data_IF_536799828459
#
_entry.id   IF_536799828459
#
_cell.length_a   1.000
_cell.length_b   1.000
_cell.length_c   1.000
_cell.angle_alpha   90.00
_cell.angle_beta   90.00
_cell.angle_gamma   90.00
#
_symmetry.space_group_name_H-M   'P 1'
#
loop_
_entity.id
_entity.type
_entity.pdbx_description
1 polymer ?
#
# COMPACT_ATOMS: atom_id res chain seq x y z
N UNK A 1 -60.34 3.85 35.24
CA UNK A 1 -60.95 5.72 35.27
C UNK A 1 -59.56 6.50 35.34
N UNK A 2 -59.36 7.36 34.53
CA UNK A 2 -59.54 7.79 33.67
C UNK A 2 -58.59 8.10 32.40
N UNK A 3 -58.50 7.86 31.53
CA UNK A 3 -57.59 7.87 30.30
C UNK A 3 -57.49 9.60 29.72
N UNK A 4 -56.73 10.40 29.76
CA UNK A 4 -56.07 11.37 29.19
C UNK A 4 -54.99 11.10 27.95
N UNK A 5 -55.16 10.76 26.60
CA UNK A 5 -54.60 11.05 25.34
C UNK A 5 -54.37 12.50 25.23
N UNK A 6 -52.82 12.77 25.01
CA UNK A 6 -52.59 14.12 24.59
C UNK A 6 -51.80 13.76 23.56
N UNK A 7 -52.03 14.18 22.22
CA UNK A 7 -51.60 14.11 20.96
C UNK A 7 -50.57 15.46 20.81
N UNK A 8 -49.76 15.25 20.62
CA UNK A 8 -48.12 15.86 19.92
C UNK A 8 -47.95 15.60 18.57
N UNK A 9 -48.52 16.21 17.71
CA UNK A 9 -47.97 15.81 16.24
C UNK A 9 -46.50 16.73 15.41
N UNK A 10 -45.62 16.73 14.39
CA UNK A 10 -44.53 17.64 14.08
C UNK A 10 -44.27 18.27 14.92
N UNK A 11 -42.73 18.13 14.56
CA UNK A 11 -42.20 18.42 13.11
C UNK A 11 -40.55 17.69 13.09
N UNK A 12 -40.13 16.85 11.53
CA UNK A 12 -38.89 16.62 11.40
C UNK A 12 -38.44 17.72 11.13
N UNK A 13 -37.43 17.98 11.54
CA UNK A 13 -36.54 19.06 11.12
C UNK A 13 -34.92 18.58 10.97
N UNK A 14 -35.30 17.79 9.24
CA UNK A 14 -33.78 17.21 9.00
C UNK A 14 -33.09 18.40 8.48
N UNK A 15 -31.83 18.37 9.51
CA UNK A 15 -30.23 19.38 9.29
C UNK A 15 -29.83 18.22 8.98
N UNK A 16 -29.62 17.83 7.85
CA UNK A 16 -27.79 17.13 7.11
C UNK A 16 -27.14 18.25 7.07
N UNK A 17 -26.40 18.82 7.55
CA UNK A 17 -25.02 19.47 7.50
C UNK A 17 -23.79 18.26 6.84
N UNK A 18 -24.71 18.15 5.65
CA UNK A 18 -23.53 17.39 4.52
C UNK A 18 -22.17 18.17 4.33
N UNK A 19 -21.63 18.08 5.45
CA UNK A 19 -20.19 18.27 5.11
C UNK A 19 -19.31 17.56 4.47
N UNK A 20 -19.22 18.12 3.31
CA UNK A 20 -18.17 17.46 2.77
C UNK A 20 -16.63 17.51 3.07
N UNK A 21 -16.52 16.59 3.69
CA UNK A 21 -14.89 16.99 4.42
C UNK A 21 -14.16 15.90 3.26
N UNK A 22 -14.06 16.85 2.60
CA UNK A 22 -12.90 16.28 1.51
C UNK A 22 -11.52 17.11 2.50
N UNK A 23 -10.97 15.87 3.35
CA UNK A 23 -10.12 16.03 3.71
C UNK A 23 -8.45 15.18 2.46
N UNK A 24 -8.42 16.38 1.83
CA UNK A 24 -7.27 16.27 0.55
C UNK A 24 -6.31 16.67 1.00
N UNK A 25 -5.19 15.62 1.69
CA UNK A 25 -3.91 16.35 1.82
C UNK A 25 -3.69 15.20 2.90
N UNK A 26 -2.68 13.85 2.59
CA UNK A 26 -2.11 13.33 3.09
C UNK A 26 -0.84 13.03 2.78
N UNK A 27 0.03 13.94 2.65
CA UNK A 27 1.31 14.43 2.85
C UNK A 27 1.80 15.80 2.77
N UNK A 28 3.18 16.02 2.89
CA UNK A 28 4.06 17.54 2.38
C UNK A 28 4.11 16.87 0.92
N UNK A 29 3.75 18.47 0.20
CA UNK A 29 3.88 18.42 -1.63
C UNK A 29 5.54 17.65 -1.57
N UNK A 30 6.13 16.92 -2.03
CA UNK A 30 7.07 16.03 -2.41
C UNK A 30 8.02 17.73 -3.12
N UNK A 31 9.32 17.54 -2.85
CA UNK A 31 10.38 18.61 -3.06
C UNK A 31 10.69 17.82 -4.28
N UNK A 32 11.36 18.25 -5.28
CA UNK A 32 12.19 17.45 -6.61
C UNK A 32 12.66 16.39 -6.53
N UNK A 33 13.92 16.48 -5.35
CA UNK A 33 14.64 15.98 -4.74
C UNK A 33 14.11 14.51 -4.68
N UNK A 34 13.08 14.65 -4.33
CA UNK A 34 12.25 13.18 -3.31
C UNK A 34 11.39 12.49 -4.84
N UNK A 35 11.17 13.72 -5.88
CA UNK A 35 10.18 13.45 -6.66
C UNK A 35 11.30 12.65 -7.62
N UNK A 36 12.49 12.84 -8.05
CA UNK A 36 13.51 12.38 -8.72
C UNK A 36 13.74 10.91 -7.79
N UNK A 37 13.94 10.73 -6.91
CA UNK A 37 13.89 9.47 -6.26
C UNK A 37 12.88 8.73 -6.35
N UNK A 38 11.59 9.32 -6.14
CA UNK A 38 10.23 8.44 -6.37
C UNK A 38 10.64 7.79 -7.85
N UNK A 39 10.79 8.27 -8.79
CA UNK A 39 11.31 8.30 -10.33
C UNK A 39 12.06 6.85 -10.51
N UNK A 40 12.59 6.90 -9.26
CA UNK A 40 14.23 5.78 -9.34
C UNK A 40 15.36 6.95 -9.46
N UNK A 41 15.54 7.78 -9.66
CA UNK A 41 16.79 8.59 -9.81
C UNK A 41 17.13 9.30 -8.47
N UNK A 42 18.85 8.89 -7.92
CA UNK A 42 19.30 9.56 -7.19
C UNK A 42 20.38 9.27 -6.72
N UNK A 43 21.42 9.57 -5.66
CA UNK A 43 22.53 9.05 -5.53
C UNK A 43 22.15 7.92 -4.30
N UNK A 44 23.30 6.94 -4.36
CA UNK A 44 23.59 5.94 -3.03
C UNK A 44 23.28 7.00 -1.89
N UNK A 45 24.15 7.92 -1.62
CA UNK A 45 24.63 8.26 -0.62
C UNK A 45 23.65 9.18 -0.12
N UNK A 46 22.21 9.26 -0.75
CA UNK A 46 20.96 9.91 -0.51
C UNK A 46 19.84 8.97 0.63
N UNK A 47 20.43 7.94 0.44
CA UNK A 47 19.56 6.90 0.69
C UNK A 47 19.85 6.81 2.57
N UNK A 48 18.50 6.55 2.99
CA UNK A 48 18.55 6.66 4.93
C UNK A 48 18.02 5.50 4.86
N UNK A 49 17.98 4.91 6.38
CA UNK A 49 17.45 3.97 7.01
C UNK A 49 16.32 4.70 7.74
N UNK A 50 15.14 3.80 7.76
CA UNK A 50 13.99 3.75 8.07
C UNK A 50 13.95 2.96 9.28
N UNK A 51 12.64 3.23 10.47
CA UNK A 51 11.83 2.62 11.25
C UNK A 51 10.92 1.91 10.57
N UNK A 52 10.46 1.18 11.64
CA UNK A 52 8.97 -0.25 10.60
C UNK A 52 7.71 1.25 11.16
N UNK A 53 7.98 2.19 11.75
CA UNK A 53 6.71 3.06 12.23
C UNK A 53 6.73 3.96 10.63
N UNK A 54 7.63 4.07 9.67
CA UNK A 54 7.27 4.49 8.84
C UNK A 54 6.10 4.03 7.80
N UNK A 55 5.54 3.16 8.38
CA UNK A 55 4.54 2.67 7.49
C UNK A 55 3.44 1.78 8.16
N UNK A 56 3.27 2.26 9.76
CA UNK A 56 2.46 2.24 10.79
C UNK A 56 0.89 2.46 10.25
N UNK A 57 0.05 1.43 10.19
CA UNK A 57 -1.65 1.82 9.95
C UNK A 57 -1.85 0.50 9.61
N UNK A 58 -2.97 0.46 9.04
CA UNK A 58 -4.00 -0.69 8.33
C UNK A 58 -3.96 -0.46 7.02
N UNK A 59 -3.82 -1.31 6.12
CA UNK A 59 -3.37 -1.37 4.63
C UNK A 59 -4.00 -2.60 3.69
N UNK A 60 -4.87 -2.37 3.07
CA UNK A 60 -5.60 -3.33 2.39
C UNK A 60 -5.19 -3.18 0.82
N UNK A 61 -5.54 -4.64 0.61
CA UNK A 61 -4.58 -4.76 -0.90
C UNK A 61 -5.12 -4.86 -2.19
N UNK A 62 -4.50 -4.27 -3.03
CA UNK A 62 -5.18 -3.66 -4.38
C UNK A 62 -6.16 -5.03 -5.16
N UNK A 63 -4.88 -6.45 -4.84
CA UNK A 63 -5.24 -7.36 -5.78
C UNK A 63 -7.16 -7.58 -6.24
N UNK A 64 -8.04 -7.15 -5.09
CA UNK A 64 -9.58 -7.31 -5.41
C UNK A 64 -9.82 -6.24 -6.25
N UNK A 65 -9.29 -5.22 -6.36
CA UNK A 65 -9.55 -4.35 -7.31
C UNK A 65 -9.74 -4.46 -8.91
N UNK A 66 -8.06 -5.13 -8.95
CA UNK A 66 -7.55 -6.01 -10.19
C UNK A 66 -8.69 -6.81 -10.68
N UNK A 67 -9.38 -7.70 -9.57
CA UNK A 67 -9.88 -8.98 -9.92
C UNK A 67 -11.29 -8.50 -10.89
N UNK A 68 -12.37 -7.48 -9.66
CA UNK A 68 -13.30 -7.14 -10.22
C UNK A 68 -13.67 -5.93 -11.41
N UNK A 69 -12.08 -5.47 -11.95
CA UNK A 69 -12.54 -4.59 -12.96
C UNK A 69 -12.30 -3.19 -12.84
N UNK A 70 -11.82 -2.91 -11.31
CA UNK A 70 -11.99 -1.43 -10.81
C UNK A 70 -10.75 -0.80 -11.21
N UNK A 71 -10.03 -1.19 -11.21
CA UNK A 71 -8.67 -0.74 -11.88
C UNK A 71 -8.30 -0.55 -13.44
N UNK A 72 -9.66 -0.72 -14.38
CA UNK A 72 -9.40 -0.66 -15.80
C UNK A 72 -9.19 0.45 -16.13
N UNK A 73 -9.51 1.46 -15.47
CA UNK A 73 -9.20 2.58 -16.14
C UNK A 73 -8.04 3.23 -15.88
N UNK A 74 -7.46 2.82 -15.12
CA UNK A 74 -5.75 3.36 -14.83
C UNK A 74 -5.16 2.70 -15.94
N UNK A 75 -5.23 1.04 -16.04
CA UNK A 75 -4.55 0.02 -17.13
C UNK A 75 -4.77 0.89 -18.77
N UNK A 76 -5.69 1.11 -18.61
CA UNK A 76 -6.31 1.53 -20.42
C UNK A 76 -5.58 2.84 -20.35
N UNK A 77 -5.56 3.91 -19.55
CA UNK A 77 -4.42 5.26 -19.39
C UNK A 77 -3.12 4.90 -19.54
N UNK A 78 -2.61 3.98 -18.80
CA UNK A 78 -1.44 3.31 -18.58
C UNK A 78 -0.72 2.70 -20.58
N UNK A 79 -1.85 2.20 -20.94
CA UNK A 79 -1.69 1.44 -22.09
C UNK A 79 -2.22 2.53 -23.26
N UNK A 80 -2.90 4.17 -22.86
CA UNK A 80 -2.38 5.14 -23.54
C UNK A 80 -1.05 5.63 -23.72
N UNK A 81 -0.80 6.12 -22.80
CA UNK A 81 0.52 6.42 -22.59
C UNK A 81 1.85 5.96 -22.73
N UNK A 82 1.75 4.89 -23.10
CA UNK A 82 3.25 3.67 -23.48
C UNK A 82 2.06 2.76 -24.89
N UNK A 83 2.38 3.00 -26.04
CA UNK A 83 1.56 3.04 -27.11
C UNK A 83 2.24 1.23 -27.40
N UNK A 84 3.51 0.64 -26.82
CA UNK A 84 4.20 -0.22 -27.12
C UNK A 84 3.49 -1.39 -25.72
N UNK A 85 2.49 -1.24 -25.46
CA UNK A 85 1.92 -2.36 -24.96
C UNK A 85 0.30 -2.04 -24.83
N UNK A 86 -0.50 -3.06 -24.97
CA UNK A 86 -2.02 -3.01 -25.22
C UNK A 86 -2.30 -3.22 -24.05
N UNK A 87 -4.13 -2.65 -23.44
CA UNK A 87 -4.54 -2.69 -22.43
C UNK A 87 -4.36 -4.38 -21.43
N UNK A 88 -4.48 -5.47 -22.31
CA UNK A 88 -4.84 -6.65 -21.70
C UNK A 88 -3.02 -7.09 -21.09
N UNK A 89 -2.06 -6.34 -21.92
CA UNK A 89 -0.58 -7.01 -21.54
C UNK A 89 -0.13 -6.27 -20.37
N UNK A 90 -0.52 -4.92 -20.07
CA UNK A 90 -0.54 -4.25 -19.05
C UNK A 90 -1.40 -4.80 -17.48
N UNK A 91 -2.67 -5.14 -18.00
CA UNK A 91 -3.31 -5.96 -16.96
C UNK A 91 -2.93 -7.29 -16.72
N UNK A 92 -2.58 -7.76 -17.42
CA UNK A 92 -1.85 -9.07 -17.41
C UNK A 92 -0.17 -8.30 -16.72
N UNK A 93 0.34 -7.52 -16.64
CA UNK A 93 1.72 -7.61 -16.12
C UNK A 93 1.02 -7.26 -14.56
N UNK A 94 0.09 -6.15 -14.17
CA UNK A 94 -0.55 -5.78 -13.04
C UNK A 94 -1.01 -6.76 -12.26
N UNK A 95 -1.47 -7.82 -12.85
CA UNK A 95 -2.33 -9.11 -12.41
C UNK A 95 -1.29 -10.07 -11.33
N UNK A 96 0.20 -10.07 -12.27
CA UNK A 96 0.81 -10.71 -11.71
C UNK A 96 1.68 -10.33 -10.55
N UNK A 97 2.15 -9.02 -10.57
CA UNK A 97 2.60 -8.07 -9.81
C UNK A 97 2.19 -7.82 -8.46
N UNK A 98 0.62 -7.70 -8.83
CA UNK A 98 -0.51 -7.60 -7.05
C UNK A 98 -1.12 -9.07 -6.61
N UNK A 99 -0.75 -10.06 -7.19
CA UNK A 99 -1.50 -11.58 -7.12
C UNK A 99 -0.91 -11.41 -5.55
N UNK A 100 -1.69 -11.87 -4.76
CA UNK A 100 -1.31 -12.14 -2.83
C UNK A 100 -2.68 -12.86 -2.84
N UNK A 101 -2.71 -13.68 -1.41
CA UNK A 101 -3.68 -14.07 -0.48
C UNK A 101 -3.38 -13.64 0.88
N UNK A 102 -2.74 -12.43 1.08
CA UNK A 102 -3.03 -11.67 2.58
C UNK A 102 -4.03 -10.41 1.53
N UNK A 103 -4.68 -10.28 2.08
CA UNK A 103 -6.15 -9.59 2.11
C UNK A 103 -5.90 -7.89 2.93
N UNK A 104 -4.98 -7.95 3.95
CA UNK A 104 -4.93 -6.26 4.29
C UNK A 104 -3.59 -6.80 5.54
N UNK A 105 -2.86 -5.78 5.82
CA UNK A 105 -1.73 -5.73 6.76
C UNK A 105 -1.84 -5.03 7.88
N UNK A 106 -1.84 -5.41 9.09
CA UNK A 106 -2.11 -4.39 9.67
C UNK A 106 -0.58 -3.79 10.30
N UNK A 107 0.37 -2.59 11.29
CA UNK A 107 1.64 -2.61 11.38
C UNK A 107 1.41 -1.32 12.75
N UNK A 108 1.48 -1.69 13.98
CA UNK A 108 1.94 -0.79 15.02
C UNK A 108 2.88 -1.67 16.05
N UNK A 109 3.57 -0.59 16.44
CA UNK A 109 4.51 -0.66 17.72
C UNK A 109 5.73 -1.69 17.36
N UNK A 110 5.45 -2.06 16.03
CA UNK A 110 7.10 -2.64 15.20
C UNK A 110 6.42 -4.08 14.86
N UNK A 111 4.93 -4.83 15.72
CA UNK A 111 4.36 -5.86 14.83
C UNK A 111 3.75 -5.43 13.61
N UNK A 112 3.93 -6.29 12.84
CA UNK A 112 2.89 -6.48 11.02
C UNK A 112 2.22 -8.39 11.62
N UNK A 113 0.80 -7.52 11.53
CA UNK A 113 -0.06 -8.58 11.19
C UNK A 113 -0.61 -9.07 9.92
N UNK A 114 -0.62 -9.95 9.24
CA UNK A 114 -0.88 -10.29 8.08
C UNK A 114 -1.94 -11.44 7.76
N UNK A 115 -3.32 -10.55 7.27
CA UNK A 115 -4.56 -11.41 7.41
C UNK A 115 -4.53 -11.98 5.93
N UNK A 116 -5.03 -13.49 6.22
CA UNK A 116 -5.69 -14.41 4.85
C UNK A 116 -6.93 -14.59 4.92
N UNK A 117 -8.07 -13.99 4.58
CA UNK A 117 -9.01 -14.06 4.83
C UNK A 117 -9.24 -14.29 6.31
N UNK A 118 -9.69 -15.38 7.24
CA UNK A 118 -9.49 -15.63 8.63
C UNK A 118 -8.96 -15.79 9.26
N UNK A 119 -7.59 -16.61 9.30
CA UNK A 119 -6.55 -16.69 9.44
C UNK A 119 -5.87 -15.35 9.59
N UNK A 120 -5.02 -15.65 10.84
CA UNK A 120 -3.85 -14.17 11.00
C UNK A 120 -3.03 -14.57 11.42
N UNK A 121 -1.93 -14.46 11.54
CA UNK A 121 -0.47 -13.81 11.75
C UNK A 121 0.46 -13.12 11.86
N UNK A 122 1.20 -12.65 13.37
CA UNK A 122 2.01 -11.61 13.15
C UNK A 122 3.02 -11.99 14.01
N UNK A 123 4.22 -10.70 13.88
CA UNK A 123 5.04 -11.25 14.22
C UNK A 123 6.09 -9.66 14.89
N UNK A 124 6.81 -9.36 15.63
CA UNK A 124 7.60 -8.71 16.07
C UNK A 124 8.70 -8.42 14.72
N UNK A 125 8.81 -7.57 14.22
CA UNK A 125 10.42 -7.21 13.08
C UNK A 125 11.40 -6.58 13.82
N UNK A 126 12.22 -7.07 13.32
CA UNK A 126 13.50 -6.66 13.75
C UNK A 126 13.78 -5.89 12.23
N UNK A 127 14.77 -4.73 11.85
CA UNK A 127 15.31 -4.11 11.15
C UNK A 127 16.68 -4.43 10.53
N UNK A 128 16.44 -4.84 9.36
CA UNK A 128 18.02 -5.60 8.77
C UNK A 128 18.55 -4.41 7.90
N UNK A 129 18.33 -3.44 7.80
CA UNK A 129 19.18 -2.44 6.73
C UNK A 129 18.22 -2.23 5.57
N UNK A 130 19.11 -1.21 4.62
CA UNK A 130 18.02 -1.48 3.33
C UNK A 130 19.47 -1.85 2.03
N UNK A 131 18.60 -2.11 0.93
CA UNK A 131 18.93 -2.57 0.38
C UNK A 131 18.70 -1.78 -1.45
N UNK A 132 20.05 -1.05 -2.32
CA UNK A 132 19.66 -0.08 -3.23
C UNK A 132 19.82 -1.54 -4.32
N UNK A 133 18.73 -1.55 -5.41
CA UNK A 133 18.81 -2.20 -6.13
C UNK A 133 18.66 -1.21 -7.68
N UNK A 134 19.35 -1.89 -8.81
CA UNK A 134 19.43 -1.00 -10.30
C UNK A 134 18.53 -2.36 -11.24
N UNK A 135 17.54 -1.33 -11.60
CA UNK A 135 16.77 -1.91 -12.42
C UNK A 135 17.05 -2.66 -13.61
N UNK A 136 17.08 -3.30 -15.18
CA UNK A 136 17.29 -3.23 -16.25
C UNK A 136 17.02 -1.59 -16.77
N UNK A 137 16.27 -1.26 -16.47
CA UNK A 137 16.05 0.37 -17.03
C UNK A 137 17.14 0.95 -16.86
N UNK A 138 17.79 1.01 -15.88
CA UNK A 138 18.89 1.97 -15.08
C UNK A 138 18.07 2.50 -13.84
N UNK A 139 17.06 2.59 -14.12
CA UNK A 139 16.62 3.31 -12.25
C UNK A 139 17.10 2.36 -11.49
N UNK A 140 17.06 3.46 -10.16
CA UNK A 140 16.92 2.35 -8.84
C UNK A 140 15.98 2.29 -7.85
N UNK A 141 15.88 1.62 -7.24
CA UNK A 141 15.04 1.09 -6.17
C UNK A 141 15.20 0.88 -5.01
N UNK A 142 14.73 1.35 -3.69
CA UNK A 142 15.43 0.24 -2.45
C UNK A 142 14.27 -0.43 -1.91
N UNK A 143 14.91 -1.19 -1.21
CA UNK A 143 14.62 -2.44 -0.30
C UNK A 143 14.57 -2.12 1.38
N UNK A 144 13.71 -2.30 1.79
CA UNK A 144 14.11 -2.11 3.73
C UNK A 144 13.49 -3.49 4.33
N UNK A 145 14.06 -3.92 4.87
CA UNK A 145 14.53 -5.19 5.04
C UNK A 145 14.32 -5.42 6.66
N UNK A 146 13.14 -6.18 6.65
CA UNK A 146 12.65 -6.61 8.32
C UNK A 146 12.62 -8.04 8.24
N UNK A 147 13.01 -8.23 9.37
CA UNK A 147 13.19 -10.48 10.24
C UNK A 147 12.21 -10.46 11.31
N UNK A 148 11.56 -11.26 10.61
CA UNK A 148 10.47 -11.85 12.08
C UNK A 148 11.86 -12.79 12.69
N UNK A 149 12.44 -12.88 14.15
CA UNK A 149 13.39 -13.96 14.91
C UNK A 149 12.49 -14.99 15.78
N UNK A 150 11.00 -14.82 16.31
CA UNK A 150 10.10 -15.98 16.80
C UNK A 150 9.65 -16.83 16.04
N UNK A 151 10.82 -17.65 16.26
CA UNK A 151 10.08 -19.01 15.28
C UNK A 151 8.74 -20.02 16.01
N UNK A 152 8.24 -19.20 16.96
CA UNK A 152 6.85 -19.93 16.55
C UNK A 152 5.70 -19.30 15.91
N UNK A 153 5.87 -17.65 15.52
CA UNK A 153 5.11 -16.98 14.42
C UNK A 153 5.11 -17.82 13.19
N UNK A 154 3.77 -17.79 12.73
CA UNK A 154 3.70 -18.22 11.30
C UNK A 154 3.79 -17.13 10.26
N UNK A 155 3.87 -16.24 10.47
CA UNK A 155 4.42 -14.81 10.12
C UNK A 155 5.48 -15.29 9.07
N UNK A 156 5.45 -14.38 7.65
CA UNK A 156 6.84 -14.74 7.05
C UNK A 156 8.22 -14.03 7.51
N UNK A 157 8.95 -14.77 7.45
CA UNK A 157 10.03 -14.35 8.49
C UNK A 157 11.07 -13.28 7.97
N UNK A 158 10.42 -13.40 7.05
CA UNK A 158 11.82 -12.37 5.75
C UNK A 158 10.39 -11.28 5.12
N UNK A 159 10.12 -10.37 5.39
CA UNK A 159 9.77 -9.02 4.78
C UNK A 159 10.63 -7.87 3.83
N UNK A 160 10.25 -6.94 3.13
CA UNK A 160 11.09 -6.44 2.69
C UNK A 160 9.94 -5.05 2.04
N UNK A 161 9.69 -4.21 2.23
CA UNK A 161 8.91 -2.68 1.68
C UNK A 161 10.04 -1.78 1.00
N UNK A 162 8.99 -1.41 0.15
CA UNK A 162 9.43 -0.75 -1.26
C UNK A 162 8.23 0.19 -1.57
N UNK A 163 8.17 1.73 -1.65
CA UNK A 163 7.20 2.41 -1.73
C UNK A 163 8.09 3.67 -2.53
N UNK A 164 8.74 4.19 -3.06
CA UNK A 164 8.93 5.33 -4.02
C UNK A 164 10.31 5.94 -2.99
N UNK A 165 10.25 5.89 -1.69
CA UNK A 165 10.46 6.73 -0.82
C UNK A 165 12.33 6.29 -0.17
N UNK A 166 12.96 6.94 0.07
CA UNK A 166 14.71 6.39 0.26
C UNK A 166 15.12 7.20 1.65
N UNK A 167 14.36 7.48 2.41
CA UNK A 167 14.64 8.66 3.66
C UNK A 167 13.54 8.23 4.80
N UNK A 168 13.34 8.58 5.76
CA UNK A 168 12.56 8.32 6.65
C UNK A 168 11.26 9.62 6.71
N UNK A 169 10.01 8.30 6.37
CA UNK A 169 8.70 9.95 5.69
C UNK A 169 7.75 8.38 5.76
N UNK A 170 6.69 8.73 6.29
CA UNK A 170 5.35 7.61 6.62
C UNK A 170 4.64 7.39 4.93
N UNK A 171 4.59 6.04 4.64
CA UNK A 171 4.20 5.83 2.97
C UNK A 171 2.83 6.25 2.77
N UNK A 172 2.97 6.57 1.88
CA UNK A 172 1.41 6.91 0.99
C UNK A 172 0.71 5.25 0.81
N UNK A 173 1.76 4.58 0.00
CA UNK A 173 1.08 2.78 -0.46
C UNK A 173 2.57 2.46 -0.40
N UNK A 174 2.20 0.60 -0.62
CA UNK A 174 3.92 0.07 -0.26
C UNK A 174 3.67 -0.95 -1.56
N UNK A 175 4.88 -1.06 -1.83
CA UNK A 175 5.20 -2.87 -1.96
C UNK A 175 5.88 -3.52 -1.45
N UNK A 176 5.35 -4.68 -1.02
CA UNK A 176 5.77 -5.51 0.28
C UNK A 176 5.98 -6.99 -0.29
N UNK A 177 7.40 -7.57 -0.66
CA UNK A 177 7.90 -8.92 -0.71
C UNK A 177 8.07 -9.64 0.46
N UNK A 178 7.61 -11.13 0.48
CA UNK A 178 7.35 -11.74 1.66
C UNK A 178 7.78 -13.18 1.50
N UNK A 179 8.63 -13.72 2.83
CA UNK A 179 9.32 -14.90 2.24
C UNK A 179 9.67 -15.98 3.73
N UNK A 180 10.24 -17.06 3.69
CA UNK A 180 10.96 -17.55 4.81
C UNK A 180 12.26 -18.30 4.31
N UNK A 181 13.02 -18.08 3.15
CA UNK A 181 14.03 -18.37 2.86
C UNK A 181 15.14 -17.31 3.04
N UNK A 182 15.49 -16.19 2.70
CA UNK A 182 16.02 -15.51 2.86
C UNK A 182 16.02 -13.56 2.25
N UNK A 183 16.66 -12.52 2.72
CA UNK A 183 16.48 -11.52 1.92
C UNK A 183 16.95 -11.53 0.70
N UNK A 184 18.09 -12.29 0.34
CA UNK A 184 18.43 -12.41 -1.02
C UNK A 184 17.11 -13.02 -1.82
N UNK A 185 16.65 -14.23 -1.61
CA UNK A 185 15.67 -14.55 -2.02
C UNK A 185 14.68 -13.27 -2.79
N UNK A 186 14.03 -12.60 -2.00
CA UNK A 186 13.30 -11.61 -2.12
C UNK A 186 13.99 -10.31 -2.80
N UNK A 187 15.18 -10.03 -2.87
CA UNK A 187 15.60 -9.17 -3.41
C UNK A 187 15.85 -9.43 -5.18
N UNK A 188 15.66 -10.83 -5.78
CA UNK A 188 15.48 -11.63 -6.46
C UNK A 188 14.58 -11.23 -7.35
N UNK A 189 13.25 -11.86 -6.45
CA UNK A 189 11.97 -11.05 -6.59
C UNK A 189 11.41 -9.78 -7.50
N UNK A 190 11.22 -10.00 -8.59
CA UNK A 190 10.87 -8.55 -9.43
C UNK A 190 9.66 -8.65 -10.58
N UNK A 191 8.84 -9.62 -10.28
CA UNK A 191 7.78 -10.18 -10.97
C UNK A 191 6.55 -9.95 -10.35
N UNK A 192 6.44 -10.78 -8.70
CA UNK A 192 5.60 -10.50 -7.90
C UNK A 192 5.53 -9.51 -6.88
N UNK A 193 4.87 -8.20 -6.61
CA UNK A 193 4.99 -7.14 -5.78
C UNK A 193 3.57 -6.97 -4.81
N UNK A 194 3.11 -7.80 -4.41
CA UNK A 194 1.90 -7.32 -3.39
C UNK A 194 2.00 -5.86 -2.96
N UNK A 195 0.77 -5.39 -3.14
CA UNK A 195 0.47 -3.91 -3.33
C UNK A 195 -0.29 -3.30 -2.50
N UNK A 196 0.09 -2.38 -1.08
CA UNK A 196 -1.30 -2.10 -0.08
C UNK A 196 -1.70 -0.66 0.03
N UNK A 197 -2.40 -0.08 -0.21
CA UNK A 197 -2.92 1.25 0.29
C UNK A 197 -3.68 1.65 2.10
N UNK A 198 -3.70 2.57 2.29
CA UNK A 198 -4.38 2.97 3.39
C UNK A 198 -5.89 2.05 3.62
N UNK A 199 -6.29 1.04 4.63
CA UNK A 199 -7.48 0.71 4.79
C UNK A 199 -8.59 1.80 5.02
N UNK A 200 -8.16 3.10 5.22
CA UNK A 200 -9.52 4.37 5.19
C UNK A 200 -9.94 4.48 4.24
N UNK A 201 -9.00 4.45 2.69
CA UNK A 201 -9.36 4.33 1.44
C UNK A 201 -10.51 4.24 0.94
N UNK A 202 -11.51 4.78 -0.10
CA UNK A 202 -12.23 3.92 -0.68
C UNK A 202 -11.86 3.74 -2.08
N UNK A 203 -12.03 2.31 -2.23
CA UNK A 203 -11.28 2.10 -3.76
C UNK A 203 -11.53 3.33 -5.23
N UNK A 204 -12.06 4.28 -4.95
CA UNK A 204 -12.42 4.99 -5.83
C UNK A 204 -10.97 6.34 -5.47
N UNK A 205 -10.91 6.65 -4.57
CA UNK A 205 -9.76 7.25 -3.85
C UNK A 205 -8.80 6.20 -4.18
N UNK A 206 -8.12 5.12 -4.51
CA UNK A 206 -7.02 4.78 -4.75
C UNK A 206 -6.94 3.96 -6.18
N UNK A 207 -8.20 4.33 -6.82
CA UNK A 207 -8.18 4.31 -8.42
C UNK A 207 -8.17 5.92 -9.12
N UNK A 208 -8.02 7.10 -8.15
CA UNK A 208 -7.65 8.16 -8.46
C UNK A 208 -6.07 8.63 -7.95
N UNK A 209 -5.87 7.84 -7.15
CA UNK A 209 -4.56 7.44 -6.90
C UNK A 209 -3.75 7.15 -7.93
N UNK A 210 -4.00 6.21 -8.35
CA UNK A 210 -3.40 5.01 -9.14
C UNK A 210 -3.05 6.39 -10.50
N UNK A 211 -4.25 6.23 -10.50
CA UNK A 211 -4.22 7.49 -12.49
C UNK A 211 -3.56 8.46 -12.10
N UNK A 212 -2.55 9.17 -11.35
CA UNK A 212 -1.60 10.09 -10.86
C UNK A 212 -0.13 9.93 -10.83
N UNK A 213 -0.33 8.13 -11.10
CA UNK A 213 1.13 7.64 -11.12
C UNK A 213 0.90 7.25 -12.69
#
# INVERSE_FOLDING_TARGET
MAAHIGKFAMTLGALLVSGQLFAHSHGHQMTEAEQKAANGVFEDKDVKDRALSDWDGTWQSVYPFLLDGSLDPVFRQKAQKDKSKSFDEVKAYYRTGYATDVDAIGIENNVMEFHKGKEVSRCHYDYSGYKILTYASGKKGVRYLFECKDTSSKAPKFVQFSDHTIGPKASSHFHIFMGNTSHEALLKEMDNWPTYYPNEMYKEQVVEEMLHH
#
